data_IF_444411952491
#
_entry.id   IF_444411952491
#
_cell.length_a   1.000
_cell.length_b   1.000
_cell.length_c   1.000
_cell.angle_alpha   90.00
_cell.angle_beta   90.00
_cell.angle_gamma   90.00
#
_symmetry.space_group_name_H-M   'P 1'
#
loop_
_entity.id
_entity.type
_entity.pdbx_description
1 polymer ?
#
# COMPACT_ATOMS: atom_id res chain seq x y z
N UNK A 1 13.43 10.26 -3.57
CA UNK A 1 13.28 11.16 -4.08
C UNK A 1 12.20 10.77 -5.89
N UNK A 2 12.87 9.51 -6.29
CA UNK A 2 12.67 9.37 -7.69
C UNK A 2 11.80 8.31 -7.37
N UNK A 3 10.92 7.87 -6.58
CA UNK A 3 9.99 7.19 -6.15
C UNK A 3 8.51 8.25 -6.22
N UNK A 4 8.49 9.60 -5.85
CA UNK A 4 7.98 10.90 -6.25
C UNK A 4 7.29 11.35 -7.24
N UNK A 5 8.43 11.17 -8.59
CA UNK A 5 8.15 11.01 -9.81
C UNK A 5 7.72 10.12 -10.19
N UNK A 6 8.19 9.24 -9.84
CA UNK A 6 7.12 7.61 -10.81
C UNK A 6 5.62 7.58 -9.97
N UNK A 7 5.28 8.00 -8.57
CA UNK A 7 4.08 8.48 -8.47
C UNK A 7 3.31 9.23 -8.90
N UNK A 8 3.92 10.49 -9.37
CA UNK A 8 3.41 11.66 -10.11
C UNK A 8 3.10 11.37 -11.62
N UNK A 9 3.94 10.67 -12.49
CA UNK A 9 3.88 10.03 -13.37
C UNK A 9 2.86 8.57 -13.94
N UNK A 10 2.68 7.64 -13.19
CA UNK A 10 1.76 7.21 -12.97
C UNK A 10 0.14 7.49 -12.65
N UNK A 11 0.22 8.64 -12.19
CA UNK A 11 -1.25 9.27 -11.05
C UNK A 11 -1.61 9.89 -12.95
N UNK A 12 -0.25 10.69 -13.54
CA UNK A 12 -0.84 10.84 -15.08
C UNK A 12 -0.97 9.79 -16.27
N UNK A 13 -0.40 9.03 -16.24
CA UNK A 13 -0.77 7.79 -17.36
C UNK A 13 -2.33 7.40 -16.92
N UNK A 14 -2.83 6.91 -16.07
CA UNK A 14 -3.87 6.49 -16.38
C UNK A 14 -5.55 7.42 -15.93
N UNK A 15 -6.24 7.59 -16.59
CA UNK A 15 -7.36 8.37 -16.49
C UNK A 15 -8.28 7.93 -15.15
N UNK A 16 -8.38 8.82 -14.03
CA UNK A 16 -9.01 8.19 -13.24
C UNK A 16 -8.38 7.53 -12.16
N UNK A 17 -6.98 7.44 -12.00
CA UNK A 17 -6.03 6.35 -11.20
C UNK A 17 -6.12 7.27 -9.75
N UNK A 18 -6.60 6.84 -8.73
CA UNK A 18 -6.88 7.76 -7.55
C UNK A 18 -6.01 7.91 -6.32
N UNK A 19 -5.12 6.60 -6.52
CA UNK A 19 -4.40 5.71 -5.55
C UNK A 19 -3.25 5.09 -5.80
N UNK A 20 -2.11 5.74 -5.67
CA UNK A 20 -0.74 4.77 -5.95
C UNK A 20 -0.14 5.36 -4.81
N UNK A 21 0.46 3.81 -4.10
CA UNK A 21 1.66 3.71 -3.24
C UNK A 21 2.88 3.14 -3.40
N UNK A 22 4.20 3.74 -3.33
CA UNK A 22 5.47 3.20 -3.73
C UNK A 22 5.56 2.93 -2.33
N UNK A 23 6.22 1.79 -1.55
CA UNK A 23 6.77 0.73 -0.82
C UNK A 23 8.00 -0.02 -1.35
N UNK A 24 8.90 -0.24 -0.28
CA UNK A 24 10.15 -0.97 -0.28
C UNK A 24 9.72 -2.59 -0.64
N UNK A 25 10.81 -3.12 -1.06
CA UNK A 25 11.02 -4.41 -1.60
C UNK A 25 10.49 -5.65 -0.69
N UNK A 26 10.68 -5.19 0.79
CA UNK A 26 10.44 -6.01 1.57
C UNK A 26 8.89 -6.15 2.34
N UNK A 27 7.96 -5.86 1.51
CA UNK A 27 6.83 -5.19 1.63
C UNK A 27 6.24 -6.72 0.52
N UNK A 28 5.14 -7.16 0.51
CA UNK A 28 4.23 -8.11 0.12
C UNK A 28 2.84 -6.83 -0.69
N UNK A 29 3.36 -6.52 -1.65
CA UNK A 29 2.36 -5.62 -2.10
C UNK A 29 0.23 -5.98 -2.74
N UNK A 30 0.61 -7.54 -2.31
CA UNK A 30 -0.54 -8.67 -2.07
C UNK A 30 -1.09 -8.53 -0.92
N UNK A 31 -0.96 -8.49 0.25
CA UNK A 31 -1.32 -8.04 1.68
C UNK A 31 -1.60 -7.00 1.72
N UNK A 32 -2.74 -6.79 2.28
CA UNK A 32 -3.27 -5.50 2.57
C UNK A 32 -2.99 -5.29 4.09
N UNK A 33 -2.71 -6.27 5.26
CA UNK A 33 -1.62 -6.00 6.25
C UNK A 33 -0.35 -5.79 6.14
N UNK A 34 0.39 -6.09 5.25
CA UNK A 34 1.66 -5.30 5.05
C UNK A 34 1.67 -4.26 4.33
N UNK A 35 1.21 -3.46 3.57
CA UNK A 35 0.35 -2.45 2.40
C UNK A 35 -0.02 -1.27 4.24
N UNK A 36 -0.51 -1.73 4.93
CA UNK A 36 -1.06 -1.16 5.88
C UNK A 36 -0.17 -0.83 7.11
N UNK A 37 0.90 -1.75 7.41
CA UNK A 37 1.64 -1.81 7.98
C UNK A 37 2.80 -0.52 7.61
N UNK A 38 2.79 -1.11 6.29
CA UNK A 38 4.31 0.24 5.75
C UNK A 38 3.40 1.83 5.78
N UNK A 39 2.84 1.77 5.42
CA UNK A 39 1.31 3.15 5.44
C UNK A 39 1.43 3.46 7.10
N UNK A 40 1.42 3.07 8.43
CA UNK A 40 1.19 3.46 9.29
C UNK A 40 3.05 3.47 10.00
N UNK A 41 3.62 3.06 9.36
CA UNK A 41 5.20 2.81 9.91
C UNK A 41 6.81 3.35 9.16
N UNK A 42 5.99 3.88 7.91
CA UNK A 42 6.86 4.48 7.13
C UNK A 42 6.27 5.86 6.62
N UNK A 43 5.45 6.33 6.65
CA UNK A 43 4.34 7.27 6.12
C UNK A 43 4.47 8.50 7.06
N UNK A 44 5.23 10.05 6.42
CA UNK A 44 4.96 11.10 7.83
C UNK A 44 4.16 11.95 6.79
N UNK A 45 3.12 11.73 7.23
CA UNK A 45 2.13 12.89 6.56
C UNK A 45 1.82 14.37 6.49
N UNK A 46 3.08 14.66 6.64
CA UNK A 46 3.47 16.03 6.24
C UNK A 46 4.00 16.21 5.27
N UNK A 47 4.99 14.96 4.80
CA UNK A 47 6.03 15.55 3.56
C UNK A 47 5.72 14.24 2.40
N UNK A 48 4.63 13.15 2.90
CA UNK A 48 5.02 11.75 2.25
C UNK A 48 3.54 11.78 1.35
N UNK A 49 2.47 12.22 1.59
CA UNK A 49 1.40 12.44 0.73
C UNK A 49 1.73 13.12 -0.47
N UNK A 50 1.61 12.96 -1.47
CA UNK A 50 1.43 14.01 -2.58
C UNK A 50 -0.24 13.96 -3.12
N UNK A 51 -0.78 15.33 -3.59
CA UNK A 51 -1.54 15.11 -4.25
C UNK A 51 -0.86 16.28 -5.80
N UNK A 52 -0.79 15.30 -6.57
CA UNK A 52 -0.75 15.90 -7.99
C UNK A 52 -1.50 16.00 -8.85
N UNK A 53 -1.68 16.67 -9.61
CA UNK A 53 -2.63 16.84 -10.74
C UNK A 53 -4.07 16.95 -10.71
N UNK A 54 -4.12 17.85 -9.69
CA UNK A 54 -5.81 18.63 -9.72
C UNK A 54 -6.32 19.16 -11.30
N UNK A 55 -7.61 18.84 -11.33
CA UNK A 55 -8.20 19.89 -12.75
C UNK A 55 -8.53 18.88 -13.77
N UNK A 56 -7.68 17.93 -14.14
CA UNK A 56 -7.63 16.78 -15.23
C UNK A 56 -8.84 16.41 -15.32
N UNK A 57 -9.16 15.56 -16.41
CA UNK A 57 -10.45 15.05 -16.87
C UNK A 57 -10.28 13.88 -16.17
N UNK A 58 -11.87 13.71 -15.32
CA UNK A 58 -12.29 12.42 -14.41
C UNK A 58 -12.56 11.36 -14.74
N UNK A 59 -12.93 10.30 -14.32
CA UNK A 59 -13.98 9.23 -14.72
C UNK A 59 -15.26 8.89 -14.35
N UNK A 60 -16.08 8.70 -15.08
CA UNK A 60 -17.83 9.06 -15.12
C UNK A 60 -18.39 8.12 -14.00
N UNK A 61 -17.45 6.75 -13.42
CA UNK A 61 -17.84 6.17 -12.68
C UNK A 61 -17.60 6.12 -11.43
N UNK A 62 -16.54 7.19 -10.82
CA UNK A 62 -16.19 7.73 -9.72
C UNK A 62 -16.98 8.37 -8.91
N UNK A 63 -17.21 7.62 -7.53
CA UNK A 63 -18.72 8.70 -7.09
C UNK A 63 -18.24 9.83 -6.43
N UNK A 64 -16.98 9.96 -6.09
CA UNK A 64 -16.52 10.86 -5.70
C UNK A 64 -16.04 12.38 -6.48
N UNK A 65 -15.88 12.11 -7.81
CA UNK A 65 -16.04 13.08 -8.77
C UNK A 65 -17.13 13.36 -9.88
N UNK A 66 -18.42 13.26 -9.38
CA UNK A 66 -19.50 12.93 -9.87
C UNK A 66 -20.26 14.07 -9.17
N UNK A 67 -19.82 16.07 -9.24
CA UNK A 67 -20.86 16.62 -9.17
C UNK A 67 -20.32 17.69 -9.24
N UNK A 68 -20.21 17.90 -10.10
CA UNK A 68 -19.92 19.36 -11.21
C UNK A 68 -20.85 20.13 -12.52
N UNK A 69 -21.63 18.98 -12.84
CA UNK A 69 -22.33 18.97 -14.01
C UNK A 69 -23.81 19.73 -13.08
N UNK A 70 -24.41 20.67 -12.62
CA UNK A 70 -25.65 20.73 -12.42
C UNK A 70 -26.59 21.01 -14.03
N UNK A 71 -27.66 21.31 -14.04
CA UNK A 71 -29.01 21.38 -14.56
C UNK A 71 -28.51 21.27 -15.94
N UNK A 72 -27.35 21.95 -16.28
CA UNK A 72 -26.83 22.08 -17.91
C UNK A 72 -26.54 21.11 -18.77
N UNK A 73 -26.89 20.83 -20.19
CA UNK A 73 -27.17 19.79 -20.99
C UNK A 73 -24.93 19.74 -21.55
N UNK A 74 -25.15 18.46 -21.83
CA UNK A 74 -24.15 17.41 -22.29
C UNK A 74 -23.01 17.88 -22.93
N UNK A 75 -22.33 18.49 -22.40
CA UNK A 75 -21.18 19.00 -23.37
C UNK A 75 -20.20 19.44 -22.79
N UNK A 76 -19.05 18.14 -23.28
CA UNK A 76 -17.83 18.43 -22.62
C UNK A 76 -17.47 17.94 -21.19
N UNK A 77 -16.50 16.94 -21.01
CA UNK A 77 -15.94 16.29 -19.93
C UNK A 77 -16.64 16.98 -18.34
N UNK A 78 -17.91 16.49 -18.26
CA UNK A 78 -19.01 16.51 -17.15
C UNK A 78 -17.97 15.94 -15.33
N UNK A 79 -16.92 15.20 -15.90
CA UNK A 79 -15.81 14.66 -14.89
C UNK A 79 -14.45 15.58 -14.59
N UNK A 80 -14.98 16.35 -13.50
CA UNK A 80 -13.59 16.55 -12.84
C UNK A 80 -12.46 15.83 -11.98
N UNK A 81 -11.17 15.85 -12.44
CA UNK A 81 -10.50 14.98 -11.75
C UNK A 81 -9.63 15.78 -10.78
N UNK A 82 -10.07 15.18 -9.45
CA UNK A 82 -10.10 16.31 -8.21
C UNK A 82 -8.41 15.92 -7.70
N UNK A 83 -8.14 14.84 -8.32
CA UNK A 83 -6.11 14.95 -7.87
C UNK A 83 -5.95 13.69 -7.57
N UNK A 84 -5.16 12.97 -8.06
CA UNK A 84 -4.83 11.32 -7.55
C UNK A 84 -4.16 11.51 -5.91
N UNK A 85 -4.21 10.71 -5.55
CA UNK A 85 -3.25 10.65 -3.55
C UNK A 85 -1.61 9.65 -4.45
N UNK A 86 -0.63 10.29 -4.05
CA UNK A 86 0.53 9.29 -3.86
C UNK A 86 0.89 9.51 -2.94
N UNK A 87 1.23 7.70 -2.26
CA UNK A 87 1.78 8.14 -0.99
C UNK A 87 3.29 7.59 -0.98
N UNK A 88 3.95 8.29 -0.87
CA UNK A 88 5.42 7.30 -0.75
C UNK A 88 5.76 6.78 0.64
N UNK A 89 5.32 5.82 1.02
CA UNK A 89 5.82 4.19 2.18
C UNK A 89 7.13 4.04 1.85
N UNK A 90 8.26 4.41 1.24
CA UNK A 90 9.55 3.81 1.14
C UNK A 90 10.48 4.73 2.21
N UNK A 91 11.17 3.42 2.84
CA UNK A 91 12.08 3.80 3.53
C UNK A 91 13.15 5.01 2.76
N UNK A 92 13.57 6.47 3.56
CA UNK A 92 14.40 7.12 3.26
C UNK A 92 15.62 6.56 3.07
N UNK A 93 16.35 6.73 1.80
CA UNK A 93 17.96 6.49 1.53
C UNK A 93 19.13 6.97 2.59
N UNK A 94 19.51 5.37 2.62
CA UNK A 94 20.61 5.74 3.77
C UNK A 94 20.47 5.88 5.53
N UNK A 95 19.05 5.24 5.65
CA UNK A 95 18.17 4.60 7.00
C UNK A 95 17.87 3.19 6.60
N UNK A 96 18.14 2.64 5.90
CA UNK A 96 17.69 1.45 5.39
C UNK A 96 17.75 0.68 6.96
N UNK A 97 19.20 0.82 7.60
CA UNK A 97 19.30 -0.34 8.99
C UNK A 97 17.90 0.13 10.19
N UNK A 98 17.46 1.43 10.03
CA UNK A 98 16.88 1.89 11.26
C UNK A 98 15.39 1.28 11.01
N UNK A 99 14.99 1.10 9.61
CA UNK A 99 13.78 0.72 9.18
C UNK A 99 13.43 -1.32 9.12
N UNK A 100 14.60 -1.66 10.03
CA UNK A 100 14.56 -3.55 9.58
C UNK A 100 13.08 -3.76 10.87
N UNK A 101 12.54 -4.86 9.51
CA UNK A 101 11.64 -5.77 10.42
C UNK A 101 12.05 -6.30 11.49
N UNK A 102 11.47 -6.60 12.89
CA UNK A 102 11.91 -7.92 13.52
C UNK A 102 11.86 -8.81 12.74
N UNK A 103 12.79 -9.63 12.59
CA UNK A 103 13.34 -11.15 12.36
C UNK A 103 13.21 -11.77 13.42
N UNK A 104 11.87 -13.07 13.71
CA UNK A 104 11.98 -13.84 14.51
C UNK A 104 12.70 -15.63 13.79
N UNK A 105 13.17 -15.85 14.79
CA UNK A 105 13.96 -17.01 14.59
C UNK A 105 13.50 -18.54 14.19
N UNK A 106 12.55 -18.39 13.71
CA UNK A 106 12.14 -19.56 13.03
C UNK A 106 12.56 -20.94 12.95
N UNK A 107 13.92 -20.48 12.49
CA UNK A 107 15.30 -21.44 12.13
C UNK A 107 15.64 -22.31 13.73
N UNK A 108 15.10 -21.36 14.72
CA UNK A 108 15.98 -21.97 15.67
C UNK A 108 15.36 -22.73 16.80
N UNK A 109 14.34 -22.63 16.78
CA UNK A 109 13.08 -23.03 17.45
C UNK A 109 12.16 -24.56 16.61
N UNK A 110 12.69 -25.39 16.91
CA UNK A 110 12.00 -26.74 16.75
C UNK A 110 10.47 -27.04 17.51
N UNK A 111 9.34 -27.05 16.78
CA UNK A 111 8.23 -26.64 17.71
C UNK A 111 7.57 -28.37 17.94
N UNK A 112 7.90 -29.29 17.10
CA UNK A 112 7.82 -30.75 17.43
C UNK A 112 8.22 -31.08 19.00
N UNK A 113 9.23 -30.15 19.25
CA UNK A 113 10.19 -30.09 20.88
C UNK A 113 8.80 -30.30 21.82
N UNK A 114 7.62 -29.19 21.57
CA UNK A 114 6.54 -28.87 22.20
C UNK A 114 5.13 -28.93 21.99
N UNK A 115 4.63 -29.25 20.96
CA UNK A 115 3.71 -29.22 20.18
C UNK A 115 3.72 -31.24 19.17
N UNK A 116 2.33 -31.51 19.07
CA UNK A 116 1.93 -32.56 18.31
C UNK A 116 1.76 -32.09 17.08
N UNK A 117 2.32 -33.06 15.82
CA UNK A 117 2.18 -32.40 14.63
C UNK A 117 0.73 -31.90 14.08
N UNK A 118 -0.46 -32.94 14.61
CA UNK A 118 -1.68 -32.20 14.22
C UNK A 118 -2.11 -30.74 15.08
N UNK A 119 -1.33 -30.58 16.02
CA UNK A 119 -1.42 -29.07 16.64
C UNK A 119 -0.83 -27.99 16.16
N UNK A 120 0.29 -28.26 15.37
CA UNK A 120 1.31 -27.72 14.56
C UNK A 120 -0.24 -27.29 13.17
N UNK A 121 -0.03 -28.26 12.86
CA UNK A 121 -1.19 -28.15 11.52
C UNK A 121 -2.65 -27.34 12.02
N UNK A 122 -2.84 -27.19 12.99
CA UNK A 122 -3.83 -26.39 13.09
C UNK A 122 -3.77 -25.43 13.19
N UNK A 123 -2.32 -24.72 13.81
CA UNK A 123 -2.16 -23.62 14.23
C UNK A 123 -1.79 -22.55 12.93
N UNK A 124 -0.90 -23.73 11.91
CA UNK A 124 -1.01 -23.09 10.89
C UNK A 124 -1.91 -22.76 9.76
N UNK A 125 -3.05 -23.80 9.99
CA UNK A 125 -4.39 -23.63 9.13
C UNK A 125 -4.75 -22.11 10.04
N UNK A 126 -5.02 -22.04 10.94
CA UNK A 126 -5.31 -21.15 11.96
C UNK A 126 -4.61 -19.53 11.20
N UNK A 127 -3.39 -19.56 10.88
CA UNK A 127 -2.81 -18.46 10.96
C UNK A 127 -2.77 -17.83 8.59
N UNK A 128 -3.22 -18.78 8.07
CA UNK A 128 -3.09 -18.62 6.85
C UNK A 128 -4.10 -17.71 6.41
N UNK A 129 -3.67 -16.35 5.53
CA UNK A 129 -4.79 -15.41 4.91
C UNK A 129 -4.56 -14.47 6.32
N UNK A 130 -3.71 -14.42 7.61
CA UNK A 130 -3.61 -13.55 8.23
C UNK A 130 -1.70 -13.23 8.70
N UNK A 131 -2.44 -11.76 9.30
CA UNK A 131 -0.79 -11.27 9.64
C UNK A 131 0.17 -12.37 10.33
N UNK A 132 0.09 -13.16 10.60
CA UNK A 132 1.17 -14.51 11.52
C UNK A 132 1.29 -14.96 10.00
N UNK A 133 0.84 -15.78 9.28
CA UNK A 133 1.52 -15.65 7.89
C UNK A 133 2.59 -14.53 7.71
N UNK A 134 1.75 -13.94 7.06
CA UNK A 134 2.84 -12.77 6.40
C UNK A 134 4.20 -12.54 7.09
N UNK A 135 4.28 -12.35 8.92
CA UNK A 135 4.93 -12.29 9.73
C UNK A 135 6.34 -13.14 9.30
N UNK A 136 5.59 -14.60 9.45
CA UNK A 136 6.47 -16.22 9.02
C UNK A 136 7.34 -15.99 7.93
N UNK A 137 7.20 -14.81 6.75
CA UNK A 137 7.85 -14.88 5.19
C UNK A 137 9.20 -14.43 5.81
N UNK A 138 9.03 -13.50 6.83
CA UNK A 138 10.59 -12.69 6.78
C UNK A 138 11.21 -13.25 8.26
N UNK A 139 10.73 -13.90 8.72
CA UNK A 139 11.22 -14.80 10.09
C UNK A 139 12.79 -15.69 8.99
N UNK A 140 13.86 -15.77 10.00
CA UNK A 140 15.37 -16.31 9.90
C UNK A 140 15.60 -16.87 10.71
#
# INVERSE_FOLDING_TARGET
GWQRNFLSAILSCSQGMRLAIAVDTDIDIYSMDDIIWALTTRVNPHTDILNPLPGGIGQTFMPQERMTAGEKEWTASNTKFEGGMGIDATVPFGYEQDFHRPVYPVDRVDLNKWFKPDEIAKAKEMMKGKWGEVLARTGR
#
